data_IF_510166945555
#
_entry.id   IF_510166945555
#
_cell.length_a   1.000
_cell.length_b   1.000
_cell.length_c   1.000
_cell.angle_alpha   90.00
_cell.angle_beta   90.00
_cell.angle_gamma   90.00
#
_symmetry.space_group_name_H-M   'P 1'
#
loop_
_entity.id
_entity.type
_entity.pdbx_description
1 polymer ?
#
# COMPACT_ATOMS: atom_id res chain seq x y z
N UNK A 1 -55.31 16.79 -4.69
CA UNK A 1 -54.34 15.96 -3.88
C UNK A 1 -53.88 15.57 -4.12
N UNK A 2 -52.37 16.18 -5.25
CA UNK A 2 -51.57 15.13 -5.82
C UNK A 2 -50.16 15.93 -6.23
N UNK A 3 -49.64 16.14 -5.10
CA UNK A 3 -48.43 17.15 -5.16
C UNK A 3 -47.29 16.46 -3.91
N UNK A 4 -47.27 15.28 -3.81
CA UNK A 4 -46.21 14.71 -2.58
C UNK A 4 -45.11 13.51 -3.23
N UNK A 5 -45.83 13.00 -4.21
CA UNK A 5 -45.08 12.19 -5.18
C UNK A 5 -43.36 12.22 -5.03
N UNK A 6 -43.50 13.72 -5.79
CA UNK A 6 -41.96 13.97 -6.74
C UNK A 6 -41.18 14.65 -5.71
N UNK A 7 -41.82 15.13 -4.55
CA UNK A 7 -40.37 15.50 -3.63
C UNK A 7 -40.39 14.15 -2.68
N UNK A 8 -41.03 13.43 -2.55
CA UNK A 8 -40.11 11.82 -2.15
C UNK A 8 -39.22 11.36 -2.93
N UNK A 9 -39.72 11.18 -4.02
CA UNK A 9 -38.59 10.50 -5.08
C UNK A 9 -37.57 11.74 -4.87
N UNK A 10 -37.93 13.02 -5.50
CA UNK A 10 -36.29 13.77 -5.31
C UNK A 10 -35.67 13.54 -4.13
N UNK A 11 -36.35 13.42 -3.16
CA UNK A 11 -35.64 13.46 -1.60
C UNK A 11 -34.78 12.14 -1.30
N UNK A 12 -35.38 10.79 -1.54
CA UNK A 12 -34.82 9.68 -1.78
C UNK A 12 -33.51 9.68 -2.57
N UNK A 13 -33.64 10.01 -4.14
CA UNK A 13 -32.89 10.36 -5.21
C UNK A 13 -31.74 11.08 -4.50
N UNK A 14 -31.44 12.08 -3.87
CA UNK A 14 -30.41 12.99 -3.25
C UNK A 14 -29.92 12.18 -1.57
N UNK A 15 -30.88 11.55 -1.13
CA UNK A 15 -30.16 10.81 0.27
C UNK A 15 -29.33 9.31 -0.68
N UNK A 16 -29.69 8.90 -1.99
CA UNK A 16 -29.03 7.71 -1.96
C UNK A 16 -27.92 8.22 -2.78
N UNK A 17 -28.00 8.83 -3.69
CA UNK A 17 -26.87 9.90 -4.22
C UNK A 17 -25.51 9.97 -3.40
N UNK A 18 -26.19 10.70 -2.13
CA UNK A 18 -25.27 11.26 -0.74
C UNK A 18 -24.67 9.75 -0.45
N UNK A 19 -25.10 8.77 0.04
CA UNK A 19 -24.66 7.62 0.57
C UNK A 19 -23.58 6.62 -0.23
N UNK A 20 -24.10 7.09 -1.67
CA UNK A 20 -23.19 6.32 -2.51
C UNK A 20 -21.74 6.86 -2.99
N UNK A 21 -21.95 8.28 -2.85
CA UNK A 21 -20.61 9.00 -3.13
C UNK A 21 -19.83 9.13 -1.81
N UNK A 22 -20.94 8.59 -0.89
CA UNK A 22 -20.11 8.58 0.38
C UNK A 22 -19.15 7.25 0.79
N UNK A 23 -20.09 5.84 0.09
CA UNK A 23 -19.44 4.66 -0.13
C UNK A 23 -18.48 4.73 -0.67
N UNK A 24 -18.79 5.43 -2.19
CA UNK A 24 -17.29 5.38 -2.96
C UNK A 24 -16.09 6.28 -2.62
N UNK A 25 -16.38 7.57 -1.44
CA UNK A 25 -14.81 8.18 -1.27
C UNK A 25 -14.68 6.64 0.37
N UNK A 26 -15.37 6.63 1.13
CA UNK A 26 -15.01 5.40 1.80
C UNK A 26 -13.96 4.24 1.35
N UNK A 27 -14.55 3.57 0.26
CA UNK A 27 -13.93 2.55 -0.44
C UNK A 27 -12.31 2.87 -1.30
N UNK A 28 -12.27 4.10 -1.78
CA UNK A 28 -11.42 5.06 -1.91
C UNK A 28 -10.34 5.16 -1.05
N UNK A 29 -10.93 5.74 -0.17
CA UNK A 29 -9.93 6.37 1.29
C UNK A 29 -9.38 5.09 1.76
N UNK A 30 -10.07 3.94 1.53
CA UNK A 30 -9.40 2.44 2.54
C UNK A 30 -8.59 1.86 1.69
N UNK A 31 -8.57 2.01 -0.20
CA UNK A 31 -7.76 1.08 -0.79
C UNK A 31 -6.93 2.18 -1.45
N UNK A 32 -6.24 3.21 -0.74
CA UNK A 32 -5.91 4.13 -1.70
C UNK A 32 -4.12 3.53 -2.10
N UNK A 33 -3.83 3.01 -0.69
CA UNK A 33 -2.57 1.92 -1.34
C UNK A 33 -2.59 1.45 -2.30
N UNK A 34 -3.93 0.60 -2.44
CA UNK A 34 -4.06 -0.57 -3.89
C UNK A 34 -3.66 -0.06 -5.14
N UNK A 35 -4.87 1.50 -5.04
CA UNK A 35 -4.94 2.44 -6.18
C UNK A 35 -3.67 2.88 -6.49
N UNK A 36 -2.47 3.77 -5.75
CA UNK A 36 -1.29 4.10 -5.84
C UNK A 36 -0.38 3.27 -6.25
N UNK A 37 -0.39 1.98 -5.64
CA UNK A 37 0.51 0.78 -6.49
C UNK A 37 0.08 0.49 -8.17
N UNK A 38 -0.92 0.43 -8.24
CA UNK A 38 -1.39 -0.02 -9.36
C UNK A 38 -1.19 1.14 -10.44
N UNK A 39 -1.45 3.01 -9.79
CA UNK A 39 -1.11 3.71 -10.85
C UNK A 39 0.87 3.82 -10.78
N UNK A 40 1.37 3.82 -10.01
CA UNK A 40 2.88 3.34 -10.67
C UNK A 40 3.02 2.09 -11.51
N UNK A 41 2.60 1.18 -11.17
CA UNK A 41 2.91 -0.23 -11.94
C UNK A 41 2.44 0.30 -13.53
N UNK A 42 1.65 0.84 -13.75
CA UNK A 42 0.95 0.84 -14.83
C UNK A 42 1.66 2.06 -15.38
N UNK A 43 2.33 3.19 -14.86
CA UNK A 43 3.43 3.96 -15.51
C UNK A 43 4.50 3.10 -15.62
N UNK A 44 5.40 2.27 -14.88
CA UNK A 44 6.11 1.79 -15.33
C UNK A 44 6.22 1.11 -16.36
N UNK A 45 4.80 0.19 -16.48
CA UNK A 45 4.78 -0.82 -17.54
C UNK A 45 4.86 -0.12 -19.02
N UNK A 46 3.97 1.13 -19.16
CA UNK A 46 3.76 2.13 -20.14
C UNK A 46 5.49 2.52 -20.53
N UNK A 47 6.07 3.10 -19.74
CA UNK A 47 7.41 3.59 -20.17
C UNK A 47 8.62 2.44 -20.50
N UNK A 48 8.52 1.30 -19.74
CA UNK A 48 9.04 0.09 -20.03
C UNK A 48 8.59 -0.52 -21.47
N UNK A 49 7.46 -0.52 -22.32
CA UNK A 49 6.65 -0.96 -23.30
C UNK A 49 7.33 0.11 -24.68
N UNK A 50 6.76 1.48 -24.20
CA UNK A 50 8.00 2.63 -25.22
C UNK A 50 8.94 2.66 -25.51
N UNK A 51 9.89 2.08 -24.13
CA UNK A 51 11.41 2.53 -24.30
C UNK A 51 11.66 1.17 -25.08
N UNK A 52 11.26 -0.04 -25.22
CA UNK A 52 11.27 -1.45 -25.98
C UNK A 52 11.40 -0.84 -27.36
N UNK A 53 10.01 -0.54 -27.74
CA UNK A 53 9.64 0.02 -29.22
C UNK A 53 10.47 1.04 -29.57
N UNK A 54 10.44 1.96 -28.95
CA UNK A 54 11.91 2.91 -29.48
C UNK A 54 13.39 2.39 -29.66
N UNK A 55 13.73 1.49 -28.73
CA UNK A 55 14.80 1.01 -28.97
C UNK A 55 14.91 -0.21 -30.50
N UNK A 56 14.06 -0.80 -30.38
CA UNK A 56 14.27 -1.91 -31.12
C UNK A 56 13.58 -1.41 -32.67
N UNK A 57 12.63 -0.53 -32.60
CA UNK A 57 11.97 0.09 -33.98
C UNK A 57 12.87 1.06 -34.45
N UNK A 58 13.58 1.59 -33.58
CA UNK A 58 13.85 3.48 -34.19
C UNK A 58 15.29 3.53 -33.90
N UNK A 59 15.79 2.57 -33.27
CA UNK A 59 17.59 2.45 -33.11
C UNK A 59 17.44 3.75 -31.66
N UNK A 60 16.72 3.87 -31.13
CA UNK A 60 17.10 5.23 -30.14
C UNK A 60 15.98 4.93 -28.58
N UNK A 61 16.92 4.26 -27.99
CA UNK A 61 16.72 4.16 -26.68
C UNK A 61 16.86 5.49 -25.66
N UNK A 62 15.23 5.41 -24.82
CA UNK A 62 15.46 6.54 -23.94
C UNK A 62 15.97 6.19 -22.29
N UNK A 63 17.01 7.15 -22.63
CA UNK A 63 17.93 6.50 -21.06
C UNK A 63 17.38 7.02 -20.06
N UNK A 64 16.86 8.12 -19.62
CA UNK A 64 16.08 8.67 -18.99
C UNK A 64 14.61 7.46 -18.78
N UNK A 65 14.30 7.10 -19.53
CA UNK A 65 13.13 6.11 -19.13
C UNK A 65 13.49 4.97 -17.88
N UNK A 66 14.11 4.40 -18.22
CA UNK A 66 14.74 3.72 -17.24
C UNK A 66 15.13 3.86 -15.70
N UNK A 67 15.32 4.81 -15.69
CA UNK A 67 15.47 5.86 -14.43
C UNK A 67 13.94 5.91 -13.53
N UNK A 68 13.21 6.73 -14.58
CA UNK A 68 12.00 7.32 -14.22
C UNK A 68 10.83 5.58 -13.79
N UNK A 69 11.37 4.62 -14.57
CA UNK A 69 10.42 3.19 -14.62
C UNK A 69 10.91 2.73 -13.55
N UNK A 70 12.32 2.15 -13.04
CA UNK A 70 12.95 1.97 -11.94
C UNK A 70 11.98 2.52 -10.64
N UNK A 71 12.05 4.05 -10.96
CA UNK A 71 11.86 4.84 -9.50
C UNK A 71 10.19 4.17 -9.28
N UNK A 72 9.55 4.60 -10.02
CA UNK A 72 8.03 4.07 -10.16
C UNK A 72 7.53 3.01 -9.96
N UNK A 73 8.90 1.57 -10.27
CA UNK A 73 8.72 0.50 -9.65
C UNK A 73 8.80 0.17 -8.23
N UNK A 74 9.96 0.51 -7.77
CA UNK A 74 9.86 0.98 -6.46
C UNK A 74 8.49 1.52 -5.42
N UNK A 75 8.61 2.25 -5.92
CA UNK A 75 7.34 3.13 -5.35
C UNK A 75 5.80 2.01 -5.55
N UNK A 76 5.64 1.40 -6.66
CA UNK A 76 4.46 0.36 -6.63
C UNK A 76 4.74 -0.67 -5.75
N UNK A 77 6.27 -1.28 -5.69
CA UNK A 77 6.61 -2.58 -4.82
C UNK A 77 6.03 -2.47 -3.09
N UNK A 78 6.89 -0.84 -3.12
CA UNK A 78 6.63 -1.10 -1.64
C UNK A 78 5.37 -0.94 -1.10
N UNK A 79 4.54 0.26 -1.71
CA UNK A 79 3.17 0.82 -1.58
C UNK A 79 2.20 -0.32 -1.50
N UNK A 80 2.46 -1.55 -2.58
CA UNK A 80 1.61 -2.51 -2.90
C UNK A 80 1.94 -3.64 -2.05
N UNK A 81 3.16 -3.86 -1.41
CA UNK A 81 3.43 -4.62 0.47
C UNK A 81 2.93 -4.03 1.25
N UNK A 82 2.56 -2.53 1.71
CA UNK A 82 1.90 -2.53 2.28
C UNK A 82 0.08 -2.32 2.26
N UNK A 83 -0.32 -2.44 1.31
CA UNK A 83 -1.94 -2.63 1.14
C UNK A 83 -1.98 -4.28 1.09
N UNK A 84 -1.08 -5.48 0.66
CA UNK A 84 -1.48 -6.55 1.28
C UNK A 84 -1.23 -6.88 2.67
N UNK A 85 0.17 -5.99 3.09
CA UNK A 85 -0.12 -5.88 4.97
C UNK A 85 -0.95 -5.74 5.57
N UNK A 86 -1.69 -4.72 5.14
CA UNK A 86 -2.89 -4.07 5.56
C UNK A 86 -4.00 -4.89 6.03
N UNK A 87 -4.23 -6.13 4.76
CA UNK A 87 -5.39 -7.34 5.11
C UNK A 87 -4.99 -8.47 5.33
N UNK A 88 -3.91 -8.32 6.37
CA UNK A 88 -2.90 -9.30 7.69
C UNK A 88 -2.92 -10.99 6.14
N UNK A 89 -2.27 -10.32 5.21
CA UNK A 89 -1.49 -11.25 3.93
C UNK A 89 -1.28 -12.23 4.93
N UNK A 90 -0.65 -12.65 5.82
CA UNK A 90 0.61 -13.10 6.27
C UNK A 90 -0.05 -15.31 6.03
N UNK A 91 -0.49 -14.89 4.57
CA UNK A 91 -0.95 -16.84 4.01
C UNK A 91 -0.70 -17.58 4.70
N UNK A 92 1.11 -17.44 5.17
CA UNK A 92 2.14 -18.61 5.46
C UNK A 92 1.43 -19.34 6.90
N UNK A 93 1.24 -18.24 7.32
CA UNK A 93 1.41 -18.43 8.74
C UNK A 93 -0.03 -19.05 9.43
N UNK A 94 -1.36 -18.31 8.65
CA UNK A 94 -2.75 -18.62 8.78
C UNK A 94 -2.77 -19.96 8.64
N UNK A 95 -1.94 -20.83 7.84
CA UNK A 95 -2.32 -22.09 7.38
C UNK A 95 -2.12 -23.19 8.44
N UNK A 96 -0.97 -23.15 9.01
CA UNK A 96 -0.09 -23.63 9.74
C UNK A 96 -1.23 -23.79 11.13
N UNK A 97 -1.38 -22.10 11.62
CA UNK A 97 -2.18 -22.09 12.94
C UNK A 97 -3.87 -22.19 12.95
N UNK A 98 -4.03 -22.31 11.97
CA UNK A 98 -5.58 -23.05 11.54
C UNK A 98 -5.82 -24.14 12.68
N UNK A 99 -4.38 -24.93 12.15
CA UNK A 99 -4.81 -26.47 12.49
C UNK A 99 -4.30 -26.54 13.88
N UNK A 100 -4.69 -25.93 14.68
CA UNK A 100 -3.62 -25.70 16.41
C UNK A 100 -5.13 -25.59 17.06
N UNK A 101 -5.35 -25.57 18.28
CA UNK A 101 -6.02 -25.23 19.08
C UNK A 101 -6.40 -23.61 19.41
N UNK A 102 -7.55 -23.37 19.63
CA UNK A 102 -7.89 -21.98 19.84
C UNK A 102 -6.69 -20.97 20.67
N UNK A 103 -6.24 -21.66 22.00
CA UNK A 103 -5.52 -20.63 22.61
C UNK A 103 -3.85 -20.82 21.96
N UNK A 104 -3.16 -21.58 21.42
CA UNK A 104 -2.88 -21.76 20.65
C UNK A 104 -2.45 -20.44 19.62
N UNK A 105 -3.35 -20.73 19.08
CA UNK A 105 -3.84 -19.59 17.63
C UNK A 105 -3.39 -18.55 18.23
N UNK A 106 -4.17 -17.75 19.58
CA UNK A 106 -3.82 -16.68 19.96
C UNK A 106 -2.57 -16.10 20.13
N UNK A 107 -2.26 -17.16 20.62
CA UNK A 107 -0.58 -16.85 21.59
C UNK A 107 0.25 -16.94 20.50
N UNK A 108 0.37 -17.66 19.18
CA UNK A 108 1.46 -17.38 17.76
C UNK A 108 0.82 -16.07 17.29
N UNK A 109 -0.46 -15.73 17.03
CA UNK A 109 -0.59 -14.70 16.47
C UNK A 109 0.18 -13.28 17.04
N UNK A 110 -0.56 -13.54 18.96
CA UNK A 110 0.34 -12.54 19.21
C UNK A 110 2.37 -11.92 19.01
N UNK A 111 2.83 -13.41 19.56
CA UNK A 111 3.66 -13.40 19.05
C UNK A 111 4.58 -12.67 17.66
N UNK A 112 4.14 -13.25 16.54
CA UNK A 112 4.07 -12.98 15.12
C UNK A 112 3.60 -11.21 15.05
N UNK A 113 2.43 -11.01 15.61
CA UNK A 113 2.72 -9.53 15.84
C UNK A 113 4.02 -8.70 16.16
N UNK A 114 4.01 -9.40 17.27
CA UNK A 114 5.05 -8.51 18.27
C UNK A 114 6.68 -8.78 17.67
N UNK A 115 6.93 -9.83 16.76
CA UNK A 115 8.19 -9.79 16.22
C UNK A 115 7.84 -9.13 15.11
N UNK A 116 6.81 -8.97 14.08
CA UNK A 116 6.39 -8.08 13.26
C UNK A 116 6.48 -6.73 13.66
N UNK A 117 6.13 -5.92 14.64
CA UNK A 117 6.61 -4.53 15.03
C UNK A 117 7.85 -4.79 15.26
N UNK A 118 8.80 -5.21 15.41
CA UNK A 118 10.11 -5.28 16.09
C UNK A 118 10.86 -4.98 15.25
N UNK A 119 10.45 -5.82 13.82
CA UNK A 119 11.25 -6.12 12.64
C UNK A 119 10.71 -4.54 11.68
N UNK A 120 9.72 -4.62 11.41
CA UNK A 120 9.58 -3.35 10.60
C UNK A 120 9.68 -2.17 11.74
N UNK A 121 9.90 -1.95 12.64
CA UNK A 121 10.09 -0.88 13.66
C UNK A 121 12.19 -0.77 13.29
N UNK A 122 12.88 -1.59 13.30
CA UNK A 122 13.61 -1.72 12.87
C UNK A 122 14.45 -1.56 11.79
N UNK A 123 13.64 -2.06 10.11
CA UNK A 123 13.66 -1.53 8.94
C UNK A 123 13.39 -0.16 9.20
N UNK A 124 12.15 0.78 9.15
CA UNK A 124 11.86 1.92 9.37
C UNK A 124 13.40 3.03 10.11
N UNK A 125 13.69 2.37 11.24
CA UNK A 125 15.03 2.88 11.37
C UNK A 125 16.24 3.06 10.75
N UNK A 126 16.57 2.16 10.14
CA UNK A 126 17.38 1.64 9.05
C UNK A 126 17.26 2.31 7.92
N UNK A 127 15.98 2.64 6.72
CA UNK A 127 15.56 3.45 6.11
C UNK A 127 15.76 4.56 6.45
N UNK A 128 15.69 5.61 7.59
CA UNK A 128 16.09 6.18 8.28
C UNK A 128 17.41 7.11 8.33
N UNK A 129 18.06 6.17 8.74
CA UNK A 129 19.81 6.43 8.40
C UNK A 129 20.58 6.16 7.12
N UNK A 130 19.89 5.50 6.43
CA UNK A 130 19.81 5.46 5.07
C UNK A 130 19.70 7.00 4.21
N UNK A 131 18.51 7.02 4.26
CA UNK A 131 18.01 8.29 3.26
C UNK A 131 18.83 9.34 3.92
N UNK A 132 18.89 9.47 5.31
CA UNK A 132 20.36 10.98 5.63
C UNK A 132 21.82 10.57 5.20
N UNK A 133 21.80 9.28 4.70
CA UNK A 133 23.56 9.26 4.10
C UNK A 133 23.56 9.40 2.60
N UNK A 134 22.19 8.87 2.02
CA UNK A 134 21.78 8.92 0.70
C UNK A 134 21.70 10.43 0.15
N UNK A 135 21.49 11.32 0.94
CA UNK A 135 20.95 12.63 0.02
C UNK A 135 21.71 13.00 -0.56
N UNK A 136 23.22 13.30 -0.42
CA UNK A 136 24.18 13.52 -1.62
C UNK A 136 24.17 12.55 -3.19
N UNK A 137 24.04 11.51 -2.91
CA UNK A 137 24.05 10.25 -3.81
C UNK A 137 23.25 11.21 -5.02
N UNK A 138 23.36 11.63 -5.97
CA UNK A 138 22.44 11.60 -7.39
C UNK A 138 22.42 10.31 -8.36
N UNK A 139 21.18 10.14 -9.09
CA UNK A 139 20.75 9.44 -10.45
C UNK A 139 21.72 9.83 -10.75
N UNK A 140 22.33 8.74 -11.69
CA UNK A 140 23.27 8.73 -13.03
C UNK A 140 22.59 9.73 -14.01
N UNK A 141 21.84 9.66 -14.72
CA UNK A 141 20.87 10.00 -15.73
C UNK A 141 20.29 11.58 -15.53
N UNK A 142 19.50 11.79 -14.81
CA UNK A 142 18.60 12.45 -14.56
C UNK A 142 19.11 13.63 -13.02
N UNK A 143 20.22 12.97 -12.45
CA UNK A 143 21.23 13.52 -11.52
C UNK A 143 19.75 14.94 -10.30
N UNK A 144 18.86 13.65 -10.13
CA UNK A 144 17.92 13.69 -9.34
C UNK A 144 18.27 13.09 -7.87
N UNK A 145 18.41 13.48 -6.45
CA UNK A 145 18.50 12.55 -5.38
C UNK A 145 17.64 11.40 -4.91
N UNK A 146 18.92 10.53 -5.39
CA UNK A 146 18.41 9.11 -5.02
C UNK A 146 17.02 9.07 -3.87
N UNK A 147 17.43 10.07 -2.67
CA UNK A 147 16.42 10.31 -1.48
C UNK A 147 14.52 10.23 -1.93
N UNK A 148 14.35 10.53 -2.89
CA UNK A 148 13.12 10.34 -3.75
C UNK A 148 12.35 8.53 -4.04
N UNK A 149 13.86 7.63 -4.31
CA UNK A 149 13.45 6.61 -4.60
C UNK A 149 13.27 5.82 -2.84
N UNK A 150 14.29 6.15 -2.39
CA UNK A 150 14.61 5.75 -0.98
C UNK A 150 13.44 6.00 0.01
N UNK A 151 12.88 7.10 0.13
CA UNK A 151 11.67 7.47 1.02
C UNK A 151 10.85 6.98 0.86
N UNK A 152 10.48 5.89 -0.64
CA UNK A 152 9.37 4.92 -0.68
C UNK A 152 9.14 3.81 0.61
N UNK A 153 10.45 3.28 0.50
CA UNK A 153 11.08 2.42 1.83
C UNK A 153 10.81 2.67 2.59
N UNK A 154 11.43 3.79 3.38
CA UNK A 154 11.04 4.39 4.38
C UNK A 154 9.21 4.73 4.89
N UNK A 155 8.43 5.37 3.78
CA UNK A 155 7.42 5.48 4.00
C UNK A 155 6.63 4.21 4.36
N UNK A 156 6.52 3.06 3.58
CA UNK A 156 6.19 1.55 3.59
C UNK A 156 6.66 1.25 4.80
N UNK A 157 7.74 1.01 5.34
CA UNK A 157 7.88 0.50 6.89
C UNK A 157 7.55 1.35 8.10
N UNK A 158 7.22 2.51 8.07
CA UNK A 158 6.69 3.20 8.56
C UNK A 158 4.77 2.91 9.04
N UNK A 159 4.70 2.90 7.50
CA UNK A 159 3.09 2.37 7.46
C UNK A 159 2.58 0.87 7.86
N UNK A 160 3.60 0.43 7.37
CA UNK A 160 3.43 -1.59 8.29
C UNK A 160 3.61 -1.49 9.62
N UNK A 161 4.82 -0.40 9.91
CA UNK A 161 4.92 -0.33 11.77
C UNK A 161 3.73 -0.15 12.30
N UNK A 162 2.89 1.08 11.69
CA UNK A 162 2.15 1.66 12.13
C UNK A 162 0.44 0.63 11.88
N UNK A 163 0.51 -0.18 11.30
CA UNK A 163 -0.74 -1.63 10.90
C UNK A 163 -0.16 -2.55 11.89
N UNK A 164 1.25 -3.03 11.98
CA UNK A 164 1.58 -3.92 13.07
C UNK A 164 0.94 -3.85 14.38
N UNK A 165 1.42 -2.34 14.81
CA UNK A 165 0.70 -1.98 16.46
C UNK A 165 -0.55 -1.93 16.61
N UNK A 166 -1.43 -1.29 15.41
CA UNK A 166 -2.72 -1.37 15.44
C UNK A 166 -3.12 -3.06 15.36
N UNK A 167 -2.60 -4.34 14.66
CA UNK A 167 -3.44 -5.74 14.98
C UNK A 167 -2.53 -5.65 16.66
N UNK A 168 -1.36 -5.60 17.13
CA UNK A 168 -1.17 -6.11 18.39
C UNK A 168 -2.54 -5.38 19.54
N UNK A 169 -2.68 -4.11 19.11
CA UNK A 169 -3.65 -3.48 19.89
C UNK A 169 -5.30 -4.49 19.59
N UNK A 170 -5.92 -4.78 18.55
CA UNK A 170 -6.85 -5.62 18.24
C UNK A 170 -6.55 -7.11 19.09
N UNK A 171 -5.44 -7.48 18.88
CA UNK A 171 -5.19 -8.94 19.37
C UNK A 171 -5.58 -9.02 21.05
N UNK A 172 -4.59 -7.95 21.73
CA UNK A 172 -4.82 -7.65 23.27
C UNK A 172 -6.56 -7.33 23.82
N UNK A 173 -6.93 -6.67 22.93
CA UNK A 173 -8.38 -5.77 23.06
C UNK A 173 -9.39 -6.82 22.84
N UNK A 174 -9.15 -8.09 22.17
CA UNK A 174 -10.41 -8.80 21.92
C UNK A 174 -11.49 -8.68 20.45
N UNK A 175 -10.75 -7.27 20.07
CA UNK A 175 -11.56 -6.70 19.26
C UNK A 175 -11.71 -7.44 17.76
N UNK A 176 -10.83 -8.15 17.80
CA UNK A 176 -10.39 -8.88 15.92
C UNK A 176 -11.61 -9.49 15.91
N UNK A 177 -12.71 -10.14 16.26
CA UNK A 177 -13.52 -10.70 15.74
C UNK A 177 -14.78 -10.60 14.56
N UNK A 178 -14.64 -9.45 13.75
CA UNK A 178 -15.94 -8.48 13.27
C UNK A 178 -15.32 -8.19 11.81
N UNK A 179 -14.34 -8.53 11.14
CA UNK A 179 -14.37 -8.67 9.37
C UNK A 179 -13.72 -10.14 8.77
N UNK A 180 -15.01 -10.95 8.69
CA UNK A 180 -14.86 -12.26 7.83
C UNK A 180 -15.64 -11.91 6.57
#
# INVERSE_FOLDING_TARGET
>A
MRRDSSFLCISITIKNGGKILGKNLSFVLNNLEDLVAAFFISITTILVVINIVLRYVFNSGLVWSEEVATGCFVWSVFIGAVAVFKHRGHVGVDIIVKRMPQAMQKAVGLITDIILVALNGYMSYLSFIYISKSYTKMTPVLGISSVYISSSVLIAFVLMTVYSIKFVWQDVTGSGKEEK
#
